data_IF_531957588816
#
_entry.id   IF_531957588816
#
_cell.length_a   1.000
_cell.length_b   1.000
_cell.length_c   1.000
_cell.angle_alpha   90.00
_cell.angle_beta   90.00
_cell.angle_gamma   90.00
#
_symmetry.space_group_name_H-M   'P 1'
#
loop_
_entity.id
_entity.type
_entity.pdbx_description
1 polymer ?
#
# COMPACT_ATOMS: atom_id res chain seq x y z
N UNK A 1 -19.33 -13.21 -26.77
CA UNK A 1 -19.52 -13.28 -25.38
C UNK A 1 -18.91 -11.96 -24.74
N UNK A 2 -19.88 -11.04 -24.58
CA UNK A 2 -19.24 -9.60 -23.62
C UNK A 2 -19.06 -9.67 -22.30
N UNK A 3 -17.81 -9.48 -21.74
CA UNK A 3 -17.56 -9.36 -20.41
C UNK A 3 -18.14 -8.13 -19.89
N UNK A 4 -18.93 -8.40 -19.06
CA UNK A 4 -19.58 -7.33 -18.33
C UNK A 4 -18.79 -7.11 -17.65
N UNK A 5 -18.01 -5.39 -17.99
CA UNK A 5 -17.30 -5.22 -17.12
C UNK A 5 -17.46 -4.86 -15.34
N UNK A 6 -17.06 -5.46 -14.53
CA UNK A 6 -17.28 -4.39 -13.08
C UNK A 6 -17.52 -3.84 -12.65
N UNK A 7 -18.81 -3.20 -12.65
CA UNK A 7 -19.29 -1.64 -11.96
C UNK A 7 -18.82 -1.09 -10.77
N UNK A 8 -17.89 -0.53 -10.65
CA UNK A 8 -17.48 0.20 -9.26
C UNK A 8 -19.13 0.51 -8.45
N UNK A 9 -19.64 0.13 -7.48
CA UNK A 9 -20.79 1.03 -6.78
C UNK A 9 -19.96 1.74 -5.88
N UNK A 10 -20.98 2.97 -5.31
CA UNK A 10 -20.95 3.59 -4.36
C UNK A 10 -20.26 2.86 -3.06
N UNK A 11 -21.28 1.50 -3.09
CA UNK A 11 -21.44 0.86 -2.34
C UNK A 11 -19.59 0.12 -1.93
N UNK A 12 -18.67 -0.48 -3.19
CA UNK A 12 -17.84 -0.66 -3.42
C UNK A 12 -16.71 0.50 -2.71
N UNK A 13 -16.43 1.36 -3.02
CA UNK A 13 -15.58 2.55 -2.11
C UNK A 13 -16.10 2.55 -0.70
N UNK A 14 -17.03 2.66 -0.62
CA UNK A 14 -17.26 2.82 0.86
C UNK A 14 -16.92 1.49 1.71
N UNK A 15 -17.31 0.10 0.98
CA UNK A 15 -16.73 -0.77 1.51
C UNK A 15 -14.60 -1.13 2.02
N UNK A 16 -14.34 -0.36 0.36
CA UNK A 16 -12.78 -0.43 0.19
C UNK A 16 -12.05 0.93 1.53
N UNK A 17 -13.10 2.10 1.84
CA UNK A 17 -12.18 2.98 2.38
C UNK A 17 -12.08 2.51 3.83
N UNK A 18 -13.37 2.20 4.50
CA UNK A 18 -13.70 1.14 5.73
C UNK A 18 -12.58 0.24 5.66
N UNK A 19 -12.35 -0.68 5.28
CA UNK A 19 -11.05 -1.63 5.22
C UNK A 19 -9.87 -1.32 5.43
N UNK A 20 -9.41 0.18 5.11
CA UNK A 20 -8.80 0.63 5.48
C UNK A 20 -7.98 1.35 7.27
N UNK A 21 -9.68 1.25 7.72
CA UNK A 21 -9.62 1.44 9.07
C UNK A 21 -8.93 0.47 9.90
N UNK A 22 -8.93 -0.77 10.05
CA UNK A 22 -8.50 -1.47 11.38
C UNK A 22 -6.66 -1.02 10.63
N UNK A 23 -6.30 -0.71 9.62
CA UNK A 23 -5.09 -0.60 9.25
C UNK A 23 -4.23 1.02 9.60
N UNK A 24 -5.48 1.62 9.95
CA UNK A 24 -5.18 2.89 9.91
C UNK A 24 -5.12 2.89 12.03
N UNK A 25 -5.77 2.45 12.30
CA UNK A 25 -5.54 2.00 13.68
C UNK A 25 -4.73 1.24 14.75
N UNK A 26 -3.86 0.29 13.55
CA UNK A 26 -2.35 0.01 14.21
C UNK A 26 -1.29 1.19 14.32
N UNK A 27 -1.48 2.28 12.57
CA UNK A 27 -0.39 3.25 13.27
C UNK A 27 -0.66 3.97 13.86
N UNK A 28 -2.29 4.12 14.22
CA UNK A 28 -2.50 4.97 15.78
C UNK A 28 -1.77 4.34 16.76
N UNK A 29 -1.60 3.33 17.17
CA UNK A 29 -1.72 2.82 18.12
C UNK A 29 0.21 2.28 18.18
N UNK A 30 1.48 2.30 17.29
CA UNK A 30 2.14 2.24 16.93
C UNK A 30 2.61 3.51 17.27
N UNK A 31 2.43 4.81 16.62
CA UNK A 31 2.52 5.99 17.08
C UNK A 31 2.43 6.85 18.66
N UNK A 32 1.42 6.42 19.18
CA UNK A 32 1.38 6.88 20.28
C UNK A 32 1.90 5.97 21.53
N UNK A 33 2.44 4.54 21.18
CA UNK A 33 2.96 4.32 22.01
C UNK A 33 4.77 4.24 22.00
N UNK A 34 5.26 4.81 20.19
CA UNK A 34 6.54 5.38 20.13
C UNK A 34 6.86 6.41 20.44
N UNK A 35 5.89 7.42 20.22
CA UNK A 35 6.12 8.81 19.91
C UNK A 35 5.14 9.75 21.09
N UNK A 36 6.03 11.23 21.33
CA UNK A 36 5.35 12.23 22.10
C UNK A 36 4.97 12.87 20.94
N UNK A 37 4.73 12.43 19.61
CA UNK A 37 4.21 13.45 18.32
C UNK A 37 2.89 14.41 18.68
N UNK A 38 2.67 14.96 18.03
CA UNK A 38 1.17 15.97 18.34
C UNK A 38 0.30 15.50 17.27
N UNK A 39 -0.62 15.43 17.71
CA UNK A 39 -2.01 14.98 17.01
C UNK A 39 -1.52 15.27 15.08
N UNK A 40 -1.69 16.76 14.61
CA UNK A 40 -1.21 16.96 12.88
C UNK A 40 0.17 16.09 12.72
N UNK A 41 1.29 15.77 13.56
CA UNK A 41 2.50 14.97 13.06
C UNK A 41 2.09 13.59 13.10
N UNK A 42 0.95 13.19 13.94
CA UNK A 42 0.25 11.88 13.69
C UNK A 42 -0.39 11.05 12.15
N UNK A 43 -1.53 12.34 11.96
CA UNK A 43 -2.21 12.57 10.68
C UNK A 43 -1.25 12.50 9.36
N UNK A 44 -0.54 13.36 9.71
CA UNK A 44 0.37 13.45 8.76
C UNK A 44 1.47 12.36 8.61
N UNK A 45 2.35 11.58 9.32
CA UNK A 45 2.40 10.07 9.04
C UNK A 45 1.78 9.14 8.46
N UNK A 46 0.17 8.97 9.45
CA UNK A 46 -0.58 8.29 8.81
C UNK A 46 -0.71 8.57 7.07
N UNK A 47 -1.55 9.69 6.99
CA UNK A 47 -1.69 10.20 5.57
C UNK A 47 -0.29 9.43 4.52
N UNK A 48 0.49 9.45 5.09
CA UNK A 48 1.59 9.01 4.27
C UNK A 48 1.90 7.59 3.55
N UNK A 49 1.64 7.18 4.49
CA UNK A 49 1.72 5.54 4.98
C UNK A 49 0.42 4.89 4.56
N UNK A 50 -0.53 5.47 4.75
CA UNK A 50 -2.04 4.61 4.12
C UNK A 50 -2.23 4.95 2.41
N UNK A 51 -2.40 6.73 2.26
CA UNK A 51 -2.74 7.04 1.35
C UNK A 51 -2.40 6.45 -0.06
N UNK A 52 -0.62 6.56 0.03
CA UNK A 52 -0.28 5.46 -1.73
C UNK A 52 -0.63 4.23 -1.45
N UNK A 53 -0.49 3.33 -0.97
CA UNK A 53 -0.94 2.00 -0.17
C UNK A 53 -2.09 1.63 -1.28
N UNK A 54 -3.16 2.73 -0.31
CA UNK A 54 -4.61 2.44 -1.05
C UNK A 54 -4.91 2.93 -2.77
N UNK A 55 -3.34 4.04 -2.79
CA UNK A 55 -4.05 4.04 -4.38
C UNK A 55 -3.41 2.97 -5.34
N UNK A 56 -2.05 2.16 -4.49
CA UNK A 56 -1.32 0.86 -5.76
C UNK A 56 -2.97 -0.04 -5.03
N UNK A 57 -3.55 -0.33 -4.17
CA UNK A 57 -4.48 -1.37 -4.20
C UNK A 57 -5.74 -1.39 -5.38
N UNK A 58 -5.80 0.24 -5.65
CA UNK A 58 -6.78 0.60 -6.52
C UNK A 58 -6.64 0.16 -8.21
N UNK A 59 -4.97 0.12 -8.11
CA UNK A 59 -4.19 -0.11 -9.38
C UNK A 59 -4.50 -1.57 -9.36
N UNK A 60 -4.29 -2.30 -8.74
CA UNK A 60 -4.28 -4.19 -8.93
C UNK A 60 -5.90 -4.38 -8.64
N UNK A 61 -7.02 -4.19 -7.93
CA UNK A 61 -7.79 -4.18 -8.75
C UNK A 61 -9.04 -3.77 -10.19
N UNK A 62 -8.47 -2.59 -10.76
CA UNK A 62 -8.11 -1.99 -11.95
C UNK A 62 -7.74 -2.85 -12.77
N UNK A 63 -6.48 -4.15 -12.54
CA UNK A 63 -5.66 -4.91 -13.02
C UNK A 63 -6.44 -6.05 -13.21
N UNK A 64 -7.21 -6.49 -11.85
CA UNK A 64 -7.71 -7.80 -11.56
C UNK A 64 -9.30 -7.99 -12.70
N UNK A 65 -9.51 -6.38 -13.20
CA UNK A 65 -10.92 -6.60 -13.49
C UNK A 65 -10.85 -6.56 -15.14
N UNK A 66 -9.43 -6.27 -15.71
CA UNK A 66 -8.92 -5.95 -16.79
C UNK A 66 -9.01 -7.73 -17.10
N UNK A 67 -8.40 -8.61 -16.46
CA UNK A 67 -7.97 -9.99 -16.78
C UNK A 67 -9.74 -10.98 -16.96
N UNK A 68 -9.78 -11.39 -17.61
CA UNK A 68 -10.72 -12.57 -17.98
C UNK A 68 -10.47 -14.12 -17.16
N UNK A 69 -10.66 -13.94 -16.52
CA UNK A 69 -10.93 -15.76 -15.27
C UNK A 69 -11.82 -16.30 -15.64
N UNK A 70 -11.38 -16.71 -16.56
CA UNK A 70 -12.43 -18.13 -17.62
C UNK A 70 -11.62 -18.97 -16.53
N UNK A 71 -12.56 -19.96 -16.69
CA UNK A 71 -12.37 -21.03 -16.04
C UNK A 71 -10.69 -22.21 -16.10
N UNK A 72 -10.76 -22.12 -17.80
CA UNK A 72 -9.53 -22.70 -18.35
C UNK A 72 -7.81 -22.37 -17.92
N UNK A 73 -8.21 -20.90 -17.39
CA UNK A 73 -7.06 -20.05 -16.92
C UNK A 73 -7.00 -19.87 -15.07
N UNK A 74 -7.58 -20.86 -14.08
CA UNK A 74 -7.98 -20.74 -13.04
C UNK A 74 -5.94 -21.33 -12.33
N UNK A 75 -5.19 -21.99 -13.37
CA UNK A 75 -3.90 -22.23 -13.08
C UNK A 75 -2.62 -20.80 -12.76
N UNK A 76 -3.59 -19.90 -13.94
CA UNK A 76 -2.61 -18.63 -13.79
C UNK A 76 -3.39 -17.36 -12.70
N UNK A 77 -4.30 -17.96 -12.01
CA UNK A 77 -4.58 -17.32 -10.81
C UNK A 77 -3.45 -16.95 -9.93
N UNK A 78 -3.21 -18.00 -8.82
CA UNK A 78 -1.86 -17.97 -8.14
C UNK A 78 -0.81 -17.45 -8.53
N UNK A 79 -0.27 -17.45 -9.68
CA UNK A 79 1.38 -16.94 -10.06
C UNK A 79 0.75 -15.66 -10.09
N UNK A 80 0.28 -15.15 -10.67
CA UNK A 80 0.00 -13.89 -11.13
C UNK A 80 -0.85 -12.71 -9.91
N UNK A 81 -1.31 -13.59 -9.24
CA UNK A 81 -1.33 -13.07 -7.75
C UNK A 81 -0.21 -12.82 -6.95
N UNK A 82 0.48 -13.83 -7.51
CA UNK A 82 2.11 -13.29 -6.30
C UNK A 82 2.85 -12.68 -7.17
N UNK A 83 3.07 -12.78 -8.37
CA UNK A 83 3.92 -11.50 -9.21
C UNK A 83 2.86 -10.33 -8.58
N UNK A 84 1.76 -10.30 -8.57
CA UNK A 84 1.50 -8.26 -8.57
C UNK A 84 1.56 -7.89 -7.06
N UNK A 85 1.68 -9.17 -6.10
CA UNK A 85 2.19 -8.92 -5.05
C UNK A 85 3.00 -8.77 -4.88
N UNK A 86 4.46 -9.23 -5.27
CA UNK A 86 5.94 -8.66 -5.60
C UNK A 86 6.43 -7.26 -6.02
N UNK A 87 5.32 -7.00 -6.98
CA UNK A 87 5.09 -5.97 -7.93
C UNK A 87 4.65 -4.58 -6.73
N UNK A 88 3.62 -5.09 -6.15
CA UNK A 88 2.67 -4.21 -5.37
C UNK A 88 3.49 -4.23 -4.36
N UNK A 89 4.35 -4.77 -3.50
CA UNK A 89 5.53 -4.46 -2.23
C UNK A 89 6.65 -3.54 -3.01
N UNK A 90 7.12 -4.17 -4.47
CA UNK A 90 8.41 -3.24 -4.71
C UNK A 90 8.21 -2.01 -4.78
N UNK A 91 6.97 -1.56 -5.41
CA UNK A 91 6.06 -0.30 -5.77
C UNK A 91 6.03 0.59 -4.48
N UNK A 92 5.53 -0.36 -3.46
CA UNK A 92 5.10 0.29 -2.46
C UNK A 92 6.61 1.11 -1.14
N UNK A 93 7.12 -0.27 -1.39
CA UNK A 93 8.84 0.10 -0.58
C UNK A 93 9.85 1.50 -1.05
N UNK A 94 9.08 1.49 -2.59
CA UNK A 94 10.03 2.38 -3.73
C UNK A 94 9.27 3.92 -3.14
N UNK A 95 8.61 3.84 -2.74
CA UNK A 95 7.35 4.99 -2.94
C UNK A 95 7.61 5.34 -1.31
N UNK A 96 7.64 4.59 -0.30
CA UNK A 96 8.20 5.20 0.87
C UNK A 96 9.49 5.49 0.94
N UNK A 97 10.39 4.71 0.91
CA UNK A 97 11.78 5.04 0.43
C UNK A 97 12.32 6.69 -0.43
N UNK A 98 11.50 7.15 -0.89
CA UNK A 98 11.26 8.23 -2.11
C UNK A 98 10.79 9.47 -1.28
N UNK A 99 9.59 9.07 -0.28
CA UNK A 99 8.98 10.01 0.53
C UNK A 99 10.02 10.12 1.68
N UNK A 100 10.60 9.25 2.00
CA UNK A 100 10.85 9.21 3.48
C UNK A 100 12.63 10.17 3.22
N UNK A 101 13.26 9.82 2.39
CA UNK A 101 14.29 10.99 1.16
C UNK A 101 13.58 12.00 1.25
N UNK A 102 13.47 12.24 0.59
CA UNK A 102 12.75 13.74 0.36
C UNK A 102 11.93 14.67 1.74
N UNK A 103 11.42 13.73 2.78
CA UNK A 103 11.23 14.56 4.05
C UNK A 103 12.78 14.37 4.41
N UNK A 104 13.72 13.62 4.66
CA UNK A 104 15.04 13.91 5.67
C UNK A 104 16.29 15.28 4.27
N UNK A 105 15.83 15.19 3.13
CA UNK A 105 16.53 15.91 2.59
C UNK A 105 15.95 17.53 2.26
N UNK A 106 14.66 17.46 3.11
CA UNK A 106 14.00 18.88 3.08
C UNK A 106 14.03 19.52 4.82
N UNK A 107 14.66 18.44 6.11
CA UNK A 107 14.96 18.83 6.79
C UNK A 107 16.23 19.32 6.91
N UNK A 108 17.35 18.81 6.38
CA UNK A 108 18.48 19.27 6.51
C UNK A 108 18.96 20.20 5.59
N UNK A 109 18.41 20.16 3.84
CA UNK A 109 18.46 21.10 3.43
C UNK A 109 19.65 20.55 2.20
N UNK A 110 19.81 19.42 2.33
CA UNK A 110 21.09 18.29 1.53
C UNK A 110 20.22 17.32 1.10
N UNK A 111 20.91 16.26 0.04
CA UNK A 111 19.99 15.31 -0.61
C UNK A 111 20.62 14.27 0.55
N UNK A 112 19.78 13.76 1.17
CA UNK A 112 20.05 12.46 1.91
C UNK A 112 19.22 11.51 1.79
N UNK A 113 19.75 10.64 1.20
CA UNK A 113 18.82 9.47 1.25
C UNK A 113 19.18 8.71 2.33
N UNK A 114 17.66 8.38 2.40
CA UNK A 114 17.28 6.90 3.47
C UNK A 114 17.51 5.11 3.56
N UNK A 115 18.61 5.13 3.51
CA UNK A 115 18.41 3.68 3.68
C UNK A 115 17.61 2.61 4.43
N UNK A 116 16.75 1.57 3.74
CA UNK A 116 16.53 0.76 4.34
C UNK A 116 17.08 -0.33 4.63
N UNK A 117 17.99 -0.54 5.38
CA UNK A 117 18.80 -1.54 5.84
C UNK A 117 18.27 -2.70 6.55
N UNK A 118 18.09 -4.14 6.71
CA UNK A 118 18.51 -5.12 7.79
C UNK A 118 16.95 -5.17 7.67
N UNK A 119 16.36 -5.10 9.39
CA UNK A 119 14.94 -5.41 9.81
C UNK A 119 13.84 -4.41 9.07
N UNK A 120 14.35 -3.10 8.69
CA UNK A 120 13.46 -2.13 8.42
C UNK A 120 12.81 -2.80 6.51
N UNK A 121 13.92 -2.92 6.02
CA UNK A 121 13.42 -3.48 4.51
C UNK A 121 12.48 -4.69 4.40
N UNK A 122 12.60 -5.66 5.30
CA UNK A 122 11.97 -6.74 5.27
C UNK A 122 10.49 -6.72 5.80
N UNK A 123 10.30 -5.08 6.88
CA UNK A 123 9.44 -5.07 7.58
C UNK A 123 8.22 -4.04 6.41
N UNK A 124 8.79 -3.72 5.12
CA UNK A 124 8.25 -3.26 4.35
C UNK A 124 7.85 -4.39 3.19
N UNK A 125 8.40 -5.19 2.93
CA UNK A 125 8.20 -5.76 1.84
C UNK A 125 7.06 -6.93 2.48
N UNK A 126 7.26 -7.51 3.78
CA UNK A 126 6.24 -8.33 4.34
C UNK A 126 5.18 -7.44 4.77
N UNK A 127 4.99 -6.06 4.82
CA UNK A 127 3.49 -5.60 5.33
C UNK A 127 2.82 -5.29 3.74
N UNK A 128 3.67 -4.76 2.80
CA UNK A 128 3.18 -5.01 1.90
C UNK A 128 2.71 -6.06 0.96
N UNK A 129 2.85 -7.48 1.04
CA UNK A 129 2.72 -8.67 0.72
C UNK A 129 1.27 -8.60 1.60
N UNK A 130 1.75 -8.79 2.89
CA UNK A 130 0.45 -8.33 3.86
C UNK A 130 -1.09 -7.68 3.25
N UNK A 131 -0.79 -6.41 2.81
CA UNK A 131 -1.60 -5.80 2.24
C UNK A 131 -2.10 -5.98 1.18
N UNK A 132 -1.29 -6.53 0.14
CA UNK A 132 -1.94 -7.20 -0.58
C UNK A 132 -2.60 -8.84 -0.59
N UNK A 133 -2.79 -9.14 0.26
CA UNK A 133 -3.26 -10.52 -0.02
C UNK A 133 -4.39 -10.31 0.74
#
# INVERSE_FOLDING_TARGET
MSAKGFQFTKRFWLIYSLAWIPYALTYIVIFITQSTYGVFALLFAMGRNIIPVAILGVGVIWICNRIDWSQHREIWFFPLHLFLSIVFSTIWTSILFLLLTIAASLQTGVWTPVSFLGNALQWQVFTGIMIYA
#
